data_IF_964628402606
#
_entry.id   IF_964628402606
#
_cell.length_a   1.000
_cell.length_b   1.000
_cell.length_c   1.000
_cell.angle_alpha   90.00
_cell.angle_beta   90.00
_cell.angle_gamma   90.00
#
_symmetry.space_group_name_H-M   'P 1'
#
loop_
_entity.id
_entity.type
_entity.pdbx_description
1 polymer ?
2 non-polymer ?
3 non-polymer ?
4 water ?
#
# COMPACT_ATOMS: atom_id res chain seq x y z
N UNK A 2 -25.60 -19.34 7.00
CA UNK A 2 -24.54 -20.33 7.37
C UNK A 2 -23.18 -19.62 7.41
N UNK A 3 -22.28 -20.09 8.28
CA UNK A 3 -20.88 -19.61 8.35
C UNK A 3 -20.19 -19.87 7.00
N UNK A 4 -19.43 -18.91 6.52
CA UNK A 4 -18.59 -19.07 5.32
C UNK A 4 -17.39 -19.94 5.64
N UNK A 5 -16.70 -20.49 4.62
CA UNK A 5 -15.45 -21.21 4.84
C UNK A 5 -14.38 -20.31 5.44
N UNK A 6 -13.38 -20.94 6.02
CA UNK A 6 -12.24 -20.22 6.60
C UNK A 6 -11.53 -19.47 5.49
N UNK A 7 -10.82 -18.39 5.84
CA UNK A 7 -10.18 -17.56 4.83
C UNK A 7 -9.28 -18.35 3.85
N UNK A 8 -8.44 -19.25 4.33
CA UNK A 8 -7.51 -19.96 3.41
C UNK A 8 -8.31 -20.75 2.36
N UNK A 9 -9.39 -21.38 2.76
CA UNK A 9 -10.23 -22.14 1.79
C UNK A 9 -10.79 -21.16 0.75
N UNK A 10 -11.25 -20.00 1.21
CA UNK A 10 -11.80 -19.01 0.24
C UNK A 10 -10.68 -18.52 -0.68
N UNK A 11 -9.53 -18.20 -0.10
CA UNK A 11 -8.42 -17.60 -0.90
C UNK A 11 -8.00 -18.59 -2.00
N UNK A 12 -7.87 -19.87 -1.68
CA UNK A 12 -7.46 -20.86 -2.70
C UNK A 12 -8.50 -20.89 -3.82
N UNK A 13 -9.78 -20.83 -3.47
CA UNK A 13 -10.87 -20.79 -4.46
C UNK A 13 -10.76 -19.53 -5.31
N UNK A 14 -10.52 -18.38 -4.68
CA UNK A 14 -10.46 -17.12 -5.44
C UNK A 14 -9.27 -17.14 -6.41
N UNK A 15 -8.15 -17.66 -5.97
CA UNK A 15 -6.97 -17.70 -6.86
C UNK A 15 -7.33 -18.52 -8.10
N UNK A 16 -8.00 -19.64 -7.94
CA UNK A 16 -8.45 -20.46 -9.10
C UNK A 16 -9.35 -19.64 -10.03
N UNK A 17 -10.28 -18.90 -9.47
CA UNK A 17 -11.23 -18.09 -10.27
C UNK A 17 -10.52 -16.98 -11.05
N UNK A 18 -9.47 -16.43 -10.46
CA UNK A 18 -8.73 -15.31 -11.08
C UNK A 18 -7.75 -15.82 -12.14
N UNK A 19 -7.38 -17.09 -12.16
CA UNK A 19 -6.39 -17.64 -13.12
C UNK A 19 -5.08 -16.85 -13.01
N UNK A 20 -4.68 -16.53 -11.80
CA UNK A 20 -3.39 -15.84 -11.53
C UNK A 20 -2.84 -16.26 -10.19
N UNK A 21 -2.08 -15.39 -9.56
CA UNK A 21 -1.57 -15.64 -8.19
C UNK A 21 -2.19 -14.61 -7.26
N UNK A 22 -2.57 -15.09 -6.08
CA UNK A 22 -2.95 -14.24 -4.93
C UNK A 22 -1.86 -14.39 -3.90
N UNK A 23 -1.47 -13.28 -3.27
CA UNK A 23 -0.57 -13.34 -2.12
C UNK A 23 -1.16 -12.51 -1.00
N UNK A 24 -1.17 -13.06 0.20
CA UNK A 24 -1.72 -12.29 1.31
C UNK A 24 -1.09 -12.69 2.62
N UNK A 25 -1.20 -11.76 3.56
CA UNK A 25 -0.91 -12.06 4.98
C UNK A 25 -1.89 -11.24 5.81
N UNK A 26 -2.23 -11.83 6.95
CA UNK A 26 -2.94 -11.17 8.06
C UNK A 26 -1.99 -11.26 9.24
N UNK A 27 -1.59 -10.11 9.78
CA UNK A 27 -0.54 -10.04 10.80
C UNK A 27 -1.11 -9.31 12.01
N UNK A 28 -0.85 -9.83 13.19
CA UNK A 28 -1.17 -9.12 14.43
C UNK A 28 -0.32 -7.84 14.52
N UNK A 29 -0.95 -6.69 14.70
CA UNK A 29 -0.16 -5.43 14.71
C UNK A 29 0.79 -5.39 15.91
N UNK A 30 0.31 -5.75 17.09
CA UNK A 30 1.13 -5.64 18.32
C UNK A 30 2.36 -6.55 18.23
N UNK A 31 2.16 -7.84 17.99
CA UNK A 31 3.24 -8.86 18.13
C UNK A 31 3.95 -9.13 16.81
N UNK A 32 3.31 -8.85 15.68
CA UNK A 32 3.85 -9.28 14.38
C UNK A 32 3.55 -10.73 14.04
N UNK A 33 2.81 -11.45 14.88
CA UNK A 33 2.45 -12.85 14.57
C UNK A 33 1.70 -12.93 13.25
N UNK A 34 2.00 -13.99 12.50
CA UNK A 34 1.23 -14.32 11.29
C UNK A 34 -0.04 -15.06 11.71
N UNK A 35 -1.19 -14.55 11.31
CA UNK A 35 -2.50 -15.16 11.63
C UNK A 35 -3.06 -15.94 10.43
N UNK A 36 -2.87 -15.44 9.23
CA UNK A 36 -3.24 -16.13 7.98
C UNK A 36 -2.16 -15.79 6.96
N UNK A 37 -1.79 -16.74 6.11
CA UNK A 37 -0.80 -16.46 5.06
C UNK A 37 -1.08 -17.35 3.85
N UNK A 38 -0.90 -16.78 2.68
CA UNK A 38 -0.98 -17.53 1.41
C UNK A 38 0.00 -16.89 0.43
N UNK A 39 0.98 -17.65 0.00
CA UNK A 39 2.05 -17.14 -0.91
C UNK A 39 2.66 -15.88 -0.28
N UNK A 40 2.80 -15.86 1.04
CA UNK A 40 3.24 -14.62 1.73
C UNK A 40 4.72 -14.33 1.50
N UNK A 41 5.49 -15.30 1.00
CA UNK A 41 6.92 -15.08 0.66
C UNK A 41 7.15 -14.98 -0.85
N UNK A 42 6.09 -14.90 -1.63
CA UNK A 42 6.24 -14.70 -3.09
C UNK A 42 6.21 -13.20 -3.40
N UNK A 43 6.89 -12.85 -4.48
CA UNK A 43 6.96 -11.46 -4.94
C UNK A 43 5.71 -11.06 -5.73
N UNK A 44 5.31 -9.84 -5.50
CA UNK A 44 4.18 -9.19 -6.21
C UNK A 44 4.58 -7.76 -6.49
N UNK A 45 4.18 -7.19 -7.65
CA UNK A 45 4.37 -5.77 -7.89
C UNK A 45 3.70 -4.95 -6.77
N UNK A 46 4.43 -3.98 -6.21
CA UNK A 46 3.88 -3.08 -5.15
C UNK A 46 2.87 -2.08 -5.70
N UNK A 47 3.18 -1.60 -6.89
CA UNK A 47 2.36 -0.53 -7.49
C UNK A 47 2.30 0.62 -6.48
N UNK A 48 1.16 1.28 -6.37
CA UNK A 48 1.08 2.48 -5.51
C UNK A 48 1.14 2.13 -4.03
N UNK A 49 1.11 0.87 -3.64
CA UNK A 49 1.30 0.56 -2.21
C UNK A 49 2.69 1.03 -1.75
N UNK A 50 3.64 1.21 -2.68
CA UNK A 50 4.98 1.70 -2.29
C UNK A 50 4.88 3.12 -1.69
N UNK A 51 3.82 3.85 -1.99
CA UNK A 51 3.73 5.25 -1.56
C UNK A 51 3.64 5.37 -0.04
N UNK A 52 3.19 4.35 0.67
CA UNK A 52 3.22 4.39 2.15
C UNK A 52 4.68 4.39 2.61
N UNK A 53 5.51 3.55 2.01
CA UNK A 53 6.95 3.48 2.37
C UNK A 53 7.61 4.81 2.03
N UNK A 54 7.30 5.35 0.85
CA UNK A 54 7.85 6.65 0.40
C UNK A 54 7.51 7.73 1.43
N UNK A 55 6.25 7.85 1.82
CA UNK A 55 5.86 8.92 2.74
C UNK A 55 6.48 8.67 4.11
N UNK A 56 6.63 7.41 4.52
CA UNK A 56 7.39 7.13 5.75
C UNK A 56 8.81 7.65 5.68
N UNK A 57 9.47 7.48 4.54
CA UNK A 57 10.85 7.96 4.37
C UNK A 57 10.88 9.49 4.44
N UNK A 58 9.92 10.15 3.82
CA UNK A 58 9.82 11.63 3.90
C UNK A 58 9.63 12.06 5.35
N UNK A 59 8.71 11.41 6.07
CA UNK A 59 8.46 11.79 7.47
C UNK A 59 9.69 11.53 8.34
N UNK A 60 10.50 10.52 8.04
CA UNK A 60 11.75 10.30 8.79
C UNK A 60 12.67 11.49 8.57
N UNK A 61 12.73 12.04 7.36
CA UNK A 61 13.56 13.24 7.11
C UNK A 61 12.98 14.43 7.88
N UNK A 62 11.66 14.56 7.97
CA UNK A 62 11.03 15.63 8.79
C UNK A 62 11.49 15.44 10.25
N UNK A 63 11.41 14.23 10.77
CA UNK A 63 11.81 13.95 12.17
C UNK A 63 13.27 14.39 12.41
N UNK A 64 14.13 14.18 11.42
CA UNK A 64 15.58 14.47 11.51
C UNK A 64 15.85 15.97 11.33
N UNK A 65 14.85 16.77 10.93
CA UNK A 65 15.02 18.21 10.67
C UNK A 65 15.54 18.52 9.28
N UNK A 66 15.55 17.54 8.38
CA UNK A 66 16.11 17.69 7.01
C UNK A 66 15.02 17.96 5.98
N UNK A 67 13.77 17.85 6.38
CA UNK A 67 12.63 18.13 5.50
C UNK A 67 11.60 18.92 6.29
N UNK A 68 10.79 19.69 5.59
CA UNK A 68 9.68 20.46 6.17
C UNK A 68 8.43 20.16 5.35
N UNK A 69 7.33 19.78 6.00
CA UNK A 69 6.07 19.54 5.24
C UNK A 69 5.61 20.81 4.53
N UNK A 70 6.01 22.00 5.00
CA UNK A 70 5.57 23.29 4.42
C UNK A 70 6.45 23.69 3.21
N UNK A 71 7.52 22.97 2.94
CA UNK A 71 8.42 23.33 1.81
C UNK A 71 7.66 23.23 0.49
N UNK A 72 7.77 24.24 -0.36
CA UNK A 72 6.97 24.36 -1.60
C UNK A 72 7.79 23.93 -2.81
N UNK A 73 7.20 23.09 -3.62
CA UNK A 73 7.84 22.58 -4.87
C UNK A 73 6.98 23.00 -6.04
N UNK A 74 7.62 23.58 -7.05
CA UNK A 74 6.99 23.89 -8.33
C UNK A 74 7.52 22.93 -9.39
N UNK A 75 6.71 22.71 -10.40
CA UNK A 75 7.01 21.69 -11.43
C UNK A 75 6.35 22.08 -12.74
N UNK A 76 6.71 21.30 -13.77
CA UNK A 76 6.37 21.55 -15.19
C UNK A 76 5.24 20.64 -15.64
N UNK A 77 4.49 21.08 -16.65
CA UNK A 77 3.53 20.20 -17.38
C UNK A 77 4.24 18.90 -17.78
N UNK A 78 5.48 19.02 -18.26
CA UNK A 78 6.29 17.88 -18.76
C UNK A 78 6.63 16.90 -17.63
N UNK A 79 6.55 17.31 -16.36
CA UNK A 79 6.82 16.44 -15.19
C UNK A 79 5.62 15.55 -14.91
N UNK A 80 4.46 15.88 -15.45
CA UNK A 80 3.23 15.14 -15.09
C UNK A 80 3.21 13.81 -15.81
N UNK A 81 3.04 12.75 -15.05
CA UNK A 81 2.84 11.39 -15.61
C UNK A 81 1.36 11.03 -15.48
N UNK A 82 0.97 9.93 -16.08
CA UNK A 82 -0.45 9.50 -16.05
C UNK A 82 -0.92 9.34 -14.61
N UNK A 83 -2.20 9.65 -14.42
CA UNK A 83 -2.94 9.56 -13.15
C UNK A 83 -2.29 10.44 -12.09
N UNK A 84 -2.47 11.73 -12.29
CA UNK A 84 -1.99 12.81 -11.42
C UNK A 84 -3.14 13.76 -11.14
N UNK A 85 -4.25 13.27 -10.54
CA UNK A 85 -5.47 14.08 -10.44
C UNK A 85 -5.32 15.33 -9.57
N UNK A 86 -4.41 15.30 -8.61
CA UNK A 86 -4.15 16.47 -7.73
C UNK A 86 -3.06 17.33 -8.35
N UNK A 87 -1.91 16.75 -8.65
CA UNK A 87 -0.75 17.55 -9.09
C UNK A 87 -1.02 18.24 -10.42
N UNK A 88 -1.88 17.69 -11.28
CA UNK A 88 -2.14 18.35 -12.57
C UNK A 88 -2.91 19.66 -12.35
N UNK A 89 -3.49 19.91 -11.17
CA UNK A 89 -4.29 21.12 -10.86
C UNK A 89 -3.42 22.22 -10.26
N UNK A 90 -2.14 21.95 -9.98
CA UNK A 90 -1.30 22.90 -9.20
C UNK A 90 -0.02 23.29 -9.94
N UNK A 91 -0.03 23.35 -11.27
CA UNK A 91 1.15 23.84 -12.03
C UNK A 91 1.46 25.28 -11.64
N UNK A 92 0.46 26.13 -11.46
CA UNK A 92 0.73 27.56 -11.24
C UNK A 92 1.18 27.80 -9.80
N UNK A 93 0.58 27.14 -8.82
CA UNK A 93 0.79 27.50 -7.39
C UNK A 93 1.75 26.52 -6.70
N UNK A 94 2.11 25.41 -7.34
CA UNK A 94 2.99 24.43 -6.69
C UNK A 94 2.28 23.68 -5.58
N UNK A 95 3.01 22.81 -4.92
CA UNK A 95 2.48 22.01 -3.80
C UNK A 95 3.54 21.91 -2.71
N UNK A 96 3.11 21.89 -1.47
CA UNK A 96 4.03 21.61 -0.36
C UNK A 96 4.35 20.12 -0.29
N UNK A 97 5.43 19.81 0.40
CA UNK A 97 5.78 18.40 0.66
C UNK A 97 4.61 17.68 1.34
N UNK A 98 3.98 18.30 2.33
CA UNK A 98 2.84 17.67 3.01
C UNK A 98 1.67 17.44 2.06
N UNK A 99 1.38 18.41 1.20
CA UNK A 99 0.29 18.27 0.21
C UNK A 99 0.64 17.16 -0.79
N UNK A 100 1.91 17.03 -1.14
CA UNK A 100 2.35 15.96 -2.06
C UNK A 100 2.15 14.60 -1.39
N UNK A 101 2.54 14.47 -0.13
CA UNK A 101 2.32 13.21 0.61
C UNK A 101 0.82 12.90 0.65
N UNK A 102 -0.01 13.87 1.02
CA UNK A 102 -1.46 13.65 1.09
C UNK A 102 -1.99 13.21 -0.26
N UNK A 103 -1.55 13.82 -1.34
CA UNK A 103 -2.00 13.46 -2.70
C UNK A 103 -1.54 12.04 -3.06
N UNK A 104 -0.30 11.72 -2.75
CA UNK A 104 0.28 10.40 -3.07
C UNK A 104 -0.49 9.29 -2.35
N UNK A 105 -0.85 9.49 -1.08
CA UNK A 105 -1.56 8.45 -0.30
C UNK A 105 -3.05 8.49 -0.62
N UNK A 106 -3.69 9.64 -0.44
CA UNK A 106 -5.17 9.68 -0.39
C UNK A 106 -5.77 9.57 -1.79
N UNK A 107 -5.05 10.04 -2.82
CA UNK A 107 -5.55 10.05 -4.20
C UNK A 107 -4.68 9.18 -5.10
N UNK A 108 -3.62 8.60 -4.56
CA UNK A 108 -2.68 7.78 -5.35
C UNK A 108 -2.06 8.60 -6.50
N UNK A 109 -1.82 9.88 -6.27
CA UNK A 109 -1.27 10.76 -7.32
C UNK A 109 0.14 10.29 -7.70
N UNK A 110 0.38 10.06 -8.98
CA UNK A 110 1.67 9.50 -9.43
C UNK A 110 2.76 10.56 -9.49
N UNK A 111 2.48 11.72 -10.05
CA UNK A 111 3.54 12.76 -10.15
C UNK A 111 3.95 13.22 -8.74
N UNK A 112 3.00 13.28 -7.82
CA UNK A 112 3.36 13.65 -6.44
C UNK A 112 4.41 12.67 -5.89
N UNK A 113 4.22 11.38 -6.16
CA UNK A 113 5.18 10.38 -5.68
C UNK A 113 6.56 10.60 -6.31
N UNK A 114 6.61 10.93 -7.59
CA UNK A 114 7.92 11.20 -8.23
C UNK A 114 8.61 12.42 -7.61
N UNK A 115 7.84 13.47 -7.34
CA UNK A 115 8.44 14.67 -6.74
C UNK A 115 8.99 14.33 -5.35
N UNK A 116 8.33 13.47 -4.60
CA UNK A 116 8.83 13.04 -3.28
C UNK A 116 10.02 12.09 -3.43
N UNK A 117 10.00 11.18 -4.41
CA UNK A 117 11.15 10.28 -4.62
C UNK A 117 12.44 11.08 -4.82
N UNK A 118 12.34 12.24 -5.43
CA UNK A 118 13.50 13.13 -5.65
C UNK A 118 14.23 13.50 -4.36
N UNK A 119 13.53 13.41 -3.23
CA UNK A 119 14.05 13.86 -1.92
C UNK A 119 14.70 12.73 -1.11
N UNK A 120 14.46 11.48 -1.48
CA UNK A 120 14.91 10.31 -0.68
C UNK A 120 15.89 9.46 -1.48
N UNK A 121 16.51 10.00 -2.52
CA UNK A 121 17.54 9.27 -3.26
C UNK A 121 16.96 8.45 -4.38
N UNK A 122 15.75 8.77 -4.85
CA UNK A 122 15.13 8.01 -5.93
C UNK A 122 14.79 6.60 -5.48
N UNK A 123 14.40 5.75 -6.43
CA UNK A 123 14.09 4.36 -6.12
C UNK A 123 15.23 3.64 -5.37
N UNK A 124 16.46 3.81 -5.79
CA UNK A 124 17.60 3.14 -5.13
C UNK A 124 17.71 3.65 -3.68
N UNK A 125 17.50 4.93 -3.46
CA UNK A 125 17.55 5.51 -2.11
C UNK A 125 16.47 4.93 -1.23
N UNK A 126 15.26 4.81 -1.75
CA UNK A 126 14.16 4.25 -0.93
C UNK A 126 14.47 2.79 -0.61
N UNK A 127 15.04 2.05 -1.56
CA UNK A 127 15.44 0.65 -1.31
C UNK A 127 16.52 0.60 -0.23
N UNK A 128 17.47 1.52 -0.26
CA UNK A 128 18.53 1.54 0.78
C UNK A 128 17.92 1.83 2.15
N UNK A 129 16.91 2.68 2.22
CA UNK A 129 16.21 2.96 3.51
C UNK A 129 15.48 1.70 3.98
N UNK A 130 14.87 0.94 3.09
CA UNK A 130 14.25 -0.35 3.44
C UNK A 130 15.31 -1.29 4.02
N UNK A 131 16.46 -1.40 3.39
CA UNK A 131 17.53 -2.29 3.92
C UNK A 131 17.92 -1.81 5.32
N UNK A 132 17.99 -0.49 5.54
CA UNK A 132 18.40 0.07 6.85
C UNK A 132 17.40 -0.35 7.95
N UNK A 133 16.13 -0.51 7.63
CA UNK A 133 15.13 -0.91 8.66
C UNK A 133 14.96 -2.43 8.69
N UNK A 134 15.79 -3.17 7.97
CA UNK A 134 15.79 -4.66 8.04
C UNK A 134 14.81 -5.32 7.09
N UNK A 135 14.29 -4.61 6.10
CA UNK A 135 13.55 -5.23 4.99
C UNK A 135 14.58 -5.57 3.92
N UNK A 136 14.89 -6.85 3.76
CA UNK A 136 15.92 -7.32 2.82
C UNK A 136 15.29 -7.84 1.54
N UNK A 137 14.00 -7.60 1.32
CA UNK A 137 13.26 -8.21 0.20
C UNK A 137 12.66 -7.15 -0.73
N UNK A 138 11.96 -6.20 -0.15
CA UNK A 138 11.25 -5.18 -0.94
C UNK A 138 12.26 -4.39 -1.78
N UNK A 139 11.94 -4.07 -3.01
CA UNK A 139 12.83 -3.29 -3.87
C UNK A 139 12.01 -2.37 -4.77
N UNK A 140 12.40 -1.10 -4.76
CA UNK A 140 11.91 -0.13 -5.76
C UNK A 140 13.05 0.16 -6.73
N UNK A 141 12.76 0.06 -8.00
CA UNK A 141 13.75 0.17 -9.09
C UNK A 141 13.45 1.32 -10.04
N UNK A 142 12.18 1.62 -10.23
CA UNK A 142 11.75 2.60 -11.25
C UNK A 142 10.84 3.63 -10.59
N UNK A 143 10.62 4.69 -11.34
CA UNK A 143 9.73 5.80 -10.95
C UNK A 143 8.33 5.56 -11.51
N UNK A 144 7.38 6.40 -11.15
CA UNK A 144 6.04 6.34 -11.77
C UNK A 144 6.15 6.82 -13.20
N UNK A 145 5.48 6.19 -14.17
CA UNK A 145 4.59 5.04 -14.02
C UNK A 145 5.24 3.72 -14.45
N UNK A 146 6.51 3.73 -14.80
CA UNK A 146 7.20 2.51 -15.30
C UNK A 146 7.20 1.42 -14.22
N UNK A 147 7.16 1.79 -12.94
CA UNK A 147 7.20 0.77 -11.86
C UNK A 147 5.96 -0.13 -11.88
N UNK A 148 4.93 0.22 -12.62
CA UNK A 148 3.69 -0.59 -12.70
C UNK A 148 3.71 -1.63 -13.82
N UNK A 149 4.82 -1.79 -14.51
CA UNK A 149 4.86 -2.62 -15.74
C UNK A 149 4.50 -4.07 -15.46
N UNK A 150 4.92 -4.61 -14.31
CA UNK A 150 4.49 -5.95 -13.87
C UNK A 150 4.81 -6.99 -14.93
N UNK A 151 6.00 -6.98 -15.52
CA UNK A 151 6.35 -8.07 -16.44
C UNK A 151 6.37 -9.37 -15.65
N UNK A 152 5.88 -10.48 -16.24
CA UNK A 152 5.78 -11.73 -15.48
C UNK A 152 7.16 -12.14 -14.95
N UNK A 153 7.22 -12.43 -13.66
CA UNK A 153 8.45 -12.89 -13.00
C UNK A 153 9.46 -11.82 -12.69
N UNK A 154 9.27 -10.57 -13.15
CA UNK A 154 10.29 -9.52 -12.97
C UNK A 154 10.29 -9.08 -11.51
N UNK A 155 11.43 -9.20 -10.84
CA UNK A 155 11.52 -8.86 -9.40
C UNK A 155 11.56 -7.35 -9.18
N UNK A 156 11.73 -6.53 -10.22
CA UNK A 156 11.82 -5.09 -9.99
C UNK A 156 10.50 -4.59 -9.41
N UNK A 157 10.58 -3.62 -8.49
CA UNK A 157 9.39 -2.92 -7.99
C UNK A 157 8.42 -3.88 -7.31
N UNK A 158 8.97 -4.85 -6.57
CA UNK A 158 8.16 -5.86 -5.88
C UNK A 158 8.40 -5.85 -4.39
N UNK A 159 7.43 -6.43 -3.69
CA UNK A 159 7.53 -6.79 -2.28
C UNK A 159 6.98 -8.20 -2.13
N UNK A 160 6.97 -8.71 -0.92
CA UNK A 160 6.18 -9.91 -0.58
C UNK A 160 5.15 -9.50 0.44
N UNK A 161 4.02 -10.23 0.55
CA UNK A 161 3.07 -9.84 1.59
C UNK A 161 3.71 -9.78 2.99
N UNK A 162 4.53 -10.77 3.31
CA UNK A 162 5.18 -10.83 4.63
C UNK A 162 6.11 -9.65 4.85
N UNK A 163 6.90 -9.30 3.84
CA UNK A 163 7.87 -8.18 3.98
C UNK A 163 7.13 -6.86 4.10
N UNK A 164 6.13 -6.66 3.25
CA UNK A 164 5.36 -5.40 3.31
C UNK A 164 4.66 -5.27 4.65
N UNK A 165 4.06 -6.34 5.17
CA UNK A 165 3.36 -6.25 6.45
C UNK A 165 4.37 -5.88 7.55
N UNK A 166 5.52 -6.56 7.57
CA UNK A 166 6.56 -6.28 8.59
C UNK A 166 7.01 -4.83 8.49
N UNK A 167 7.21 -4.34 7.27
CA UNK A 167 7.67 -2.96 7.03
C UNK A 167 6.61 -1.97 7.47
N UNK A 168 5.34 -2.21 7.17
CA UNK A 168 4.26 -1.30 7.65
C UNK A 168 4.25 -1.27 9.17
N UNK A 169 4.40 -2.42 9.81
CA UNK A 169 4.43 -2.46 11.28
C UNK A 169 5.62 -1.63 11.79
N UNK A 170 6.78 -1.76 11.17
CA UNK A 170 7.95 -0.96 11.57
C UNK A 170 7.64 0.53 11.42
N UNK A 171 7.13 0.93 10.27
CA UNK A 171 6.90 2.38 10.03
C UNK A 171 5.87 2.94 10.99
N UNK A 172 4.81 2.19 11.28
CA UNK A 172 3.67 2.77 12.00
C UNK A 172 3.77 2.57 13.52
N UNK A 173 4.57 1.62 14.02
CA UNK A 173 4.56 1.34 15.47
C UNK A 173 5.94 1.22 16.10
N UNK A 174 7.04 1.22 15.35
CA UNK A 174 8.38 1.13 15.97
C UNK A 174 8.90 2.53 16.33
N UNK A 175 10.13 2.59 16.79
CA UNK A 175 10.76 3.90 17.08
C UNK A 175 11.34 4.54 15.82
N UNK A 176 11.21 3.91 14.66
CA UNK A 176 11.86 4.43 13.45
C UNK A 176 11.24 5.74 12.98
N UNK A 177 9.97 5.98 13.28
CA UNK A 177 9.28 7.27 13.05
C UNK A 177 8.79 7.80 14.39
N UNK A 178 8.76 9.10 14.53
CA UNK A 178 8.21 9.76 15.72
C UNK A 178 6.73 9.44 15.88
N UNK A 179 6.22 9.61 17.09
CA UNK A 179 4.77 9.47 17.34
C UNK A 179 4.00 10.39 16.40
N UNK A 180 4.43 11.63 16.25
CA UNK A 180 3.72 12.61 15.39
C UNK A 180 3.72 12.11 13.93
N UNK A 181 4.85 11.63 13.47
CA UNK A 181 4.96 11.13 12.09
C UNK A 181 4.08 9.89 11.89
N UNK A 182 4.04 9.01 12.88
CA UNK A 182 3.20 7.80 12.76
C UNK A 182 1.73 8.20 12.71
N UNK A 183 1.31 9.15 13.53
CA UNK A 183 -0.10 9.61 13.51
C UNK A 183 -0.41 10.19 12.13
N UNK A 184 0.51 10.95 11.57
CA UNK A 184 0.25 11.59 10.26
C UNK A 184 0.19 10.53 9.15
N UNK A 185 1.11 9.59 9.13
CA UNK A 185 1.11 8.54 8.10
C UNK A 185 -0.20 7.75 8.19
N UNK A 186 -0.58 7.39 9.40
CA UNK A 186 -1.82 6.62 9.59
C UNK A 186 -3.03 7.46 9.16
N UNK A 187 -3.03 8.75 9.47
CA UNK A 187 -4.19 9.61 9.11
C UNK A 187 -4.32 9.70 7.60
N UNK A 188 -3.22 9.86 6.87
CA UNK A 188 -3.31 9.89 5.39
C UNK A 188 -3.96 8.60 4.89
N UNK A 189 -3.60 7.47 5.48
CA UNK A 189 -4.17 6.16 5.08
C UNK A 189 -5.66 6.07 5.48
N UNK A 190 -6.04 6.57 6.65
CA UNK A 190 -7.46 6.64 7.04
C UNK A 190 -8.23 7.39 5.95
N UNK A 191 -7.63 8.47 5.47
CA UNK A 191 -8.28 9.41 4.51
C UNK A 191 -8.11 8.97 3.05
N UNK A 192 -7.70 7.74 2.79
CA UNK A 192 -7.66 7.19 1.43
C UNK A 192 -9.03 7.38 0.77
N UNK A 193 -9.05 7.95 -0.42
CA UNK A 193 -10.31 8.23 -1.14
C UNK A 193 -10.58 7.26 -2.29
N UNK A 194 -9.61 6.41 -2.63
CA UNK A 194 -9.74 5.60 -3.87
C UNK A 194 -9.81 4.10 -3.55
N UNK A 195 -10.28 3.74 -2.36
CA UNK A 195 -10.32 2.33 -1.92
C UNK A 195 -11.73 1.88 -1.59
N UNK A 196 -12.75 2.63 -1.95
CA UNK A 196 -14.12 2.30 -1.59
C UNK A 196 -14.54 0.89 -1.99
N UNK A 197 -14.24 0.43 -3.22
CA UNK A 197 -14.71 -0.88 -3.65
C UNK A 197 -13.94 -2.08 -3.09
N UNK A 198 -12.94 -1.85 -2.26
CA UNK A 198 -12.10 -2.96 -1.74
C UNK A 198 -12.53 -3.30 -0.31
N UNK A 199 -11.60 -3.36 0.64
CA UNK A 199 -11.98 -3.78 2.01
C UNK A 199 -13.09 -2.89 2.59
N UNK A 200 -13.05 -1.59 2.30
CA UNK A 200 -14.07 -0.67 2.86
C UNK A 200 -15.48 -1.15 2.52
N UNK A 201 -15.67 -1.78 1.37
CA UNK A 201 -17.01 -2.18 0.89
C UNK A 201 -17.61 -3.29 1.76
N UNK A 202 -16.78 -3.98 2.55
CA UNK A 202 -17.25 -5.10 3.40
C UNK A 202 -16.97 -4.82 4.88
N UNK A 203 -16.53 -3.61 5.21
CA UNK A 203 -16.06 -3.30 6.58
C UNK A 203 -17.28 -2.97 7.43
N UNK A 204 -17.49 -3.67 8.57
CA UNK A 204 -18.65 -3.35 9.39
C UNK A 204 -18.55 -1.94 9.99
N UNK A 205 -19.70 -1.36 10.28
CA UNK A 205 -19.80 -0.09 11.03
C UNK A 205 -18.96 -0.19 12.31
N UNK A 206 -18.26 0.87 12.64
CA UNK A 206 -17.53 0.98 13.91
C UNK A 206 -16.10 0.47 13.80
N UNK A 207 -15.72 -0.15 12.70
CA UNK A 207 -14.34 -0.68 12.55
C UNK A 207 -13.41 0.46 12.11
N UNK A 208 -12.18 0.38 12.59
CA UNK A 208 -11.08 1.21 12.10
C UNK A 208 -10.59 0.68 10.74
N UNK A 209 -10.29 1.58 9.82
CA UNK A 209 -9.60 1.24 8.56
C UNK A 209 -8.62 2.35 8.20
N UNK A 210 -7.46 1.93 7.75
CA UNK A 210 -6.46 2.81 7.12
C UNK A 210 -5.83 1.99 6.01
N UNK A 211 -5.81 2.50 4.78
CA UNK A 211 -5.36 1.63 3.68
C UNK A 211 -4.70 2.43 2.56
N UNK A 212 -4.12 1.67 1.64
CA UNK A 212 -3.50 2.20 0.41
C UNK A 212 -3.62 1.13 -0.65
N UNK A 213 -4.12 1.49 -1.82
CA UNK A 213 -4.32 0.59 -2.94
C UNK A 213 -3.19 0.69 -3.97
N UNK A 214 -3.16 -0.27 -4.88
CA UNK A 214 -2.32 -0.19 -6.06
C UNK A 214 -2.96 -0.95 -7.19
N UNK A 215 -2.64 -0.52 -8.41
CA UNK A 215 -3.03 -1.20 -9.65
C UNK A 215 -1.85 -1.16 -10.62
N UNK A 216 -1.68 -2.22 -11.37
CA UNK A 216 -0.64 -2.26 -12.40
C UNK A 216 -1.05 -3.07 -13.60
N UNK A 217 -0.09 -3.36 -14.45
CA UNK A 217 -0.38 -4.09 -15.71
C UNK A 217 -0.58 -5.58 -15.43
N UNK A 218 -1.12 -6.26 -16.43
CA UNK A 218 -1.33 -7.73 -16.46
C UNK A 218 -2.16 -8.15 -15.26
N UNK A 219 -3.09 -7.28 -14.89
CA UNK A 219 -4.06 -7.58 -13.83
C UNK A 219 -3.59 -7.25 -12.42
N UNK A 220 -2.38 -6.75 -12.25
CA UNK A 220 -1.85 -6.52 -10.90
C UNK A 220 -2.78 -5.57 -10.13
N UNK A 221 -3.04 -5.91 -8.87
CA UNK A 221 -3.93 -5.10 -8.03
C UNK A 221 -3.59 -5.45 -6.59
N UNK A 222 -3.70 -4.50 -5.67
CA UNK A 222 -3.43 -4.83 -4.28
C UNK A 222 -3.88 -3.79 -3.31
N UNK A 223 -3.80 -4.17 -2.06
CA UNK A 223 -4.12 -3.27 -0.93
C UNK A 223 -3.23 -3.62 0.24
N UNK A 224 -2.87 -2.59 0.97
CA UNK A 224 -2.30 -2.73 2.33
C UNK A 224 -3.24 -2.01 3.27
N UNK A 225 -3.51 -2.61 4.41
CA UNK A 225 -4.51 -2.07 5.33
C UNK A 225 -4.16 -2.39 6.78
N UNK A 226 -4.59 -1.47 7.64
CA UNK A 226 -4.69 -1.71 9.09
C UNK A 226 -6.17 -1.60 9.43
N UNK A 227 -6.68 -2.57 10.19
CA UNK A 227 -8.11 -2.54 10.53
C UNK A 227 -8.36 -3.26 11.84
N UNK A 228 -9.52 -2.98 12.41
CA UNK A 228 -9.94 -3.72 13.60
C UNK A 228 -11.28 -3.23 14.09
N UNK A 229 -11.92 -4.04 14.95
CA UNK A 229 -13.19 -3.63 15.54
C UNK A 229 -13.03 -2.50 16.56
N UNK A 230 -14.15 -1.87 16.91
CA UNK A 230 -14.21 -0.88 18.01
C UNK A 230 -13.24 0.29 17.72
N UNK A 231 -13.14 0.68 16.45
CA UNK A 231 -12.35 1.86 15.97
C UNK A 231 -10.91 1.78 16.47
N UNK A 232 -10.33 0.59 16.53
CA UNK A 232 -8.90 0.45 16.88
C UNK A 232 -8.23 -0.50 15.89
N UNK A 233 -7.08 -0.09 15.38
CA UNK A 233 -6.23 -0.88 14.50
C UNK A 233 -5.77 -2.10 15.30
N UNK A 234 -6.01 -3.29 14.78
CA UNK A 234 -5.57 -4.52 15.46
C UNK A 234 -4.67 -5.38 14.56
N UNK A 235 -4.95 -5.40 13.27
CA UNK A 235 -4.20 -6.28 12.34
C UNK A 235 -3.83 -5.51 11.09
N UNK A 236 -2.77 -6.00 10.47
CA UNK A 236 -2.34 -5.59 9.12
C UNK A 236 -2.80 -6.67 8.16
N UNK A 237 -3.43 -6.25 7.08
CA UNK A 237 -3.82 -7.15 5.99
C UNK A 237 -3.18 -6.63 4.72
N UNK A 238 -2.46 -7.49 4.03
CA UNK A 238 -1.84 -7.18 2.72
C UNK A 238 -2.38 -8.22 1.74
N UNK A 239 -2.96 -7.75 0.64
CA UNK A 239 -3.47 -8.67 -0.41
C UNK A 239 -2.98 -8.14 -1.73
N UNK A 240 -2.31 -8.99 -2.50
CA UNK A 240 -1.85 -8.69 -3.88
C UNK A 240 -2.38 -9.75 -4.82
N UNK A 241 -2.73 -9.30 -6.01
CA UNK A 241 -3.09 -10.15 -7.16
C UNK A 241 -2.10 -9.87 -8.29
N UNK A 242 -1.73 -10.88 -9.05
CA UNK A 242 -0.92 -10.67 -10.25
C UNK A 242 -1.28 -11.69 -11.33
N UNK A 243 -0.96 -11.33 -12.56
CA UNK A 243 -1.03 -12.24 -13.73
C UNK A 243 -2.45 -12.79 -13.90
N UNK A 244 -3.44 -11.93 -13.82
CA UNK A 244 -4.86 -12.33 -13.98
C UNK A 244 -5.49 -11.51 -15.08
N UNK A 245 -6.33 -12.13 -15.93
CA UNK A 245 -7.05 -11.39 -16.94
C UNK A 245 -8.37 -10.77 -16.44
N UNK A 246 -8.66 -10.90 -15.15
CA UNK A 246 -9.96 -10.46 -14.60
C UNK A 246 -10.13 -8.97 -14.75
N UNK A 247 -11.39 -8.56 -14.86
CA UNK A 247 -11.74 -7.13 -14.92
C UNK A 247 -11.37 -6.40 -13.62
N UNK A 248 -11.31 -5.08 -13.67
CA UNK A 248 -11.09 -4.29 -12.44
C UNK A 248 -12.22 -4.57 -11.45
N UNK A 249 -13.47 -4.64 -11.90
CA UNK A 249 -14.60 -4.90 -10.99
C UNK A 249 -14.39 -6.23 -10.28
N UNK A 250 -13.98 -7.26 -11.02
CA UNK A 250 -13.78 -8.58 -10.39
C UNK A 250 -12.60 -8.54 -9.45
N UNK A 251 -11.48 -7.92 -9.85
CA UNK A 251 -10.30 -7.85 -8.95
C UNK A 251 -10.64 -7.11 -7.66
N UNK A 252 -11.36 -6.01 -7.74
CA UNK A 252 -11.78 -5.27 -6.54
C UNK A 252 -12.63 -6.18 -5.66
N UNK A 253 -13.61 -6.86 -6.27
CA UNK A 253 -14.56 -7.67 -5.47
C UNK A 253 -13.88 -8.92 -4.90
N UNK A 254 -12.89 -9.47 -5.58
CA UNK A 254 -12.14 -10.62 -5.03
C UNK A 254 -11.30 -10.18 -3.82
N UNK A 255 -10.64 -9.03 -3.91
CA UNK A 255 -9.90 -8.50 -2.74
C UNK A 255 -10.89 -8.21 -1.60
N UNK A 256 -12.01 -7.59 -1.92
CA UNK A 256 -13.03 -7.32 -0.90
C UNK A 256 -13.49 -8.63 -0.26
N UNK A 257 -13.68 -9.66 -1.07
CA UNK A 257 -14.16 -10.95 -0.56
C UNK A 257 -13.16 -11.61 0.36
N UNK A 258 -11.87 -11.52 0.05
CA UNK A 258 -10.83 -12.03 0.95
C UNK A 258 -10.89 -11.24 2.26
N UNK A 259 -11.01 -9.93 2.18
CA UNK A 259 -11.20 -9.11 3.39
C UNK A 259 -12.40 -9.54 4.21
N UNK A 260 -13.52 -9.79 3.54
CA UNK A 260 -14.77 -10.18 4.22
C UNK A 260 -14.56 -11.50 4.96
N UNK A 261 -13.83 -12.42 4.35
CA UNK A 261 -13.56 -13.73 4.99
C UNK A 261 -12.77 -13.51 6.28
N UNK A 262 -11.76 -12.64 6.24
CA UNK A 262 -10.94 -12.38 7.44
C UNK A 262 -11.80 -11.72 8.52
N UNK A 263 -12.66 -10.79 8.13
CA UNK A 263 -13.51 -10.06 9.10
C UNK A 263 -14.51 -11.04 9.73
N UNK A 264 -15.10 -11.91 8.94
CA UNK A 264 -16.14 -12.83 9.46
C UNK A 264 -15.52 -13.88 10.38
N UNK A 265 -14.25 -14.19 10.20
CA UNK A 265 -13.54 -15.22 10.99
C UNK A 265 -12.50 -14.57 11.90
N UNK A 266 -12.73 -13.32 12.28
CA UNK A 266 -11.72 -12.50 12.99
C UNK A 266 -11.30 -13.17 14.30
N UNK A 267 -12.27 -13.53 15.13
CA UNK A 267 -11.99 -14.01 16.49
C UNK A 267 -11.38 -15.41 16.41
N UNK A 268 -10.25 -15.61 17.08
CA UNK A 268 -9.57 -16.92 17.25
C UNK A 268 -9.87 -17.51 18.62
X LIG B 1 11.68 -1.36 -18.61
X LIG B 1 11.63 -0.89 -20.06
X LIG B 1 10.94 -0.37 -17.73
X LIG B 1 13.14 -1.45 -18.19
X LIG B 1 11.07 -2.76 -18.52
X LIG C 1 -4.48 2.94 -7.57
X LIG C 1 -4.95 1.86 -6.81
X LIG C 1 -3.08 3.32 -7.37
X LIG C 1 -2.58 4.25 -8.25
#
# INVERSE_FOLDING_TARGET
SNASPQPLEQIKQRESQLSGRVGMIEMDLASGRTLTAWRADERFPMMSTFKVVLCGAVLARVDAGDEQLERKIHYRQQDLVDYSPVSEKHLADGMTVGELCAAAITMSDNSAANLLLATVGGPAGLTALLRQIGDNVTRLDRWETELNEALPGDARDTTTPASMAATLRKLLTSQRLSARSQRQLLQWMVDDRVAGPLIRSVLPAGWFIADKTGAGERGARGIVALLGPNNKAERIVVIYLRDTPASMAERNQQIAGIGAALIEHWQR
PO4 P O1 O2 O3 O4
EDO C1 O1 C2 O2
#
